data_IF_013402256007
#
_entry.id   IF_013402256007
#
_cell.length_a   1.000
_cell.length_b   1.000
_cell.length_c   1.000
_cell.angle_alpha   90.00
_cell.angle_beta   90.00
_cell.angle_gamma   90.00
#
_symmetry.space_group_name_H-M   'P 1'
#
loop_
_entity.id
_entity.type
_entity.pdbx_description
1 polymer ?
#
# COMPACT_ATOMS: atom_id res chain seq x y z
N UNK A 1 -10.19 1.34 19.94
CA UNK A 1 -9.09 1.41 21.61
C UNK A 1 -8.57 3.37 21.43
N UNK A 2 -8.49 3.71 22.50
CA UNK A 2 -7.40 5.13 22.44
C UNK A 2 -6.28 5.34 23.11
N UNK A 3 -5.71 5.06 21.67
CA UNK A 3 -3.68 4.90 22.47
C UNK A 3 -3.58 5.99 23.53
N UNK A 4 -2.83 6.24 24.54
CA UNK A 4 -2.29 7.48 25.25
C UNK A 4 -0.85 7.43 25.29
N UNK A 5 -0.44 6.14 25.33
CA UNK A 5 1.15 6.16 25.43
C UNK A 5 1.82 4.88 24.86
N UNK A 6 2.92 4.54 25.10
CA UNK A 6 3.45 3.21 24.05
C UNK A 6 3.33 2.28 24.20
N UNK A 7 3.03 1.95 25.64
CA UNK A 7 2.31 0.87 26.03
C UNK A 7 1.14 -0.25 25.51
N UNK A 8 0.47 1.29 25.36
CA UNK A 8 -0.79 1.00 25.08
C UNK A 8 -0.91 0.62 23.90
N UNK A 9 0.07 1.34 22.57
CA UNK A 9 -0.02 0.39 21.62
C UNK A 9 0.44 -0.93 21.41
N UNK A 10 1.59 -1.03 22.00
CA UNK A 10 1.63 -2.60 22.08
C UNK A 10 0.96 -3.68 22.42
N UNK A 11 0.60 -3.37 23.26
CA UNK A 11 -1.23 -4.27 23.52
C UNK A 11 -2.31 -4.11 22.78
N UNK A 12 -2.46 -3.21 22.14
CA UNK A 12 -3.22 -2.57 20.50
C UNK A 12 -2.80 -3.25 19.59
N UNK A 13 -1.68 -3.19 19.04
CA UNK A 13 -1.34 -4.21 18.31
C UNK A 13 -1.45 -5.88 18.30
N UNK A 14 -0.78 -6.05 19.69
CA UNK A 14 -0.86 -7.47 19.96
C UNK A 14 -2.86 -8.24 19.91
N UNK A 15 -3.87 -7.20 20.23
CA UNK A 15 -5.42 -7.29 19.88
C UNK A 15 -5.11 -7.75 18.73
N UNK A 16 -5.04 -6.47 17.58
CA UNK A 16 -5.03 -6.68 16.26
C UNK A 16 -4.44 -7.70 15.75
N UNK A 17 -3.51 -8.49 15.85
CA UNK A 17 -3.42 -9.31 15.36
C UNK A 17 -4.25 -10.87 15.36
N UNK A 18 -5.26 -10.86 16.40
CA UNK A 18 -6.15 -12.00 16.68
C UNK A 18 -7.19 -11.74 15.64
N UNK A 19 -7.10 -10.58 14.77
CA UNK A 19 -8.50 -9.65 13.98
C UNK A 19 -8.01 -9.55 12.33
N UNK A 20 -8.15 -10.62 11.99
CA UNK A 20 -7.83 -11.57 10.83
C UNK A 20 -8.44 -10.21 9.36
N UNK A 21 -9.53 -9.51 9.37
CA UNK A 21 -9.66 -8.47 8.29
C UNK A 21 -9.02 -7.59 8.20
N UNK A 22 -8.26 -6.95 9.16
CA UNK A 22 -7.36 -6.15 9.22
C UNK A 22 -6.64 -6.17 7.79
N UNK A 23 -6.48 -5.35 6.84
CA UNK A 23 -5.29 -4.91 5.98
C UNK A 23 -5.01 -3.57 5.98
N UNK A 24 -5.13 -2.46 6.57
CA UNK A 24 -4.68 -1.45 6.92
C UNK A 24 -4.13 -1.55 8.46
N UNK A 25 -3.44 -0.37 8.81
CA UNK A 25 -3.33 -0.21 9.84
C UNK A 25 -2.60 1.46 9.59
N UNK A 26 -3.05 2.46 10.57
CA UNK A 26 -2.98 4.02 10.95
C UNK A 26 -2.83 4.51 11.91
N UNK A 27 -1.58 5.40 12.24
CA UNK A 27 -1.83 6.14 13.74
C UNK A 27 -1.44 7.29 13.23
N UNK A 28 -3.20 8.11 13.20
CA UNK A 28 -2.79 9.13 12.64
C UNK A 28 -2.13 10.40 13.02
N UNK A 29 -1.44 10.72 12.64
CA UNK A 29 -0.65 12.17 12.85
C UNK A 29 0.33 12.14 14.25
N UNK A 30 0.75 10.67 14.25
CA UNK A 30 1.92 10.28 14.81
C UNK A 30 3.49 10.34 14.02
N UNK A 31 4.44 10.80 14.35
CA UNK A 31 5.45 11.25 13.82
C UNK A 31 6.75 10.43 14.65
N UNK A 32 6.64 9.83 15.75
CA UNK A 32 7.55 8.93 16.03
C UNK A 32 8.16 7.92 15.51
N UNK A 33 9.38 7.45 15.39
CA UNK A 33 9.88 6.81 14.58
C UNK A 33 10.02 5.60 15.79
N UNK A 34 9.86 5.39 16.77
CA UNK A 34 9.77 4.20 17.50
C UNK A 34 8.14 3.79 16.93
N UNK A 35 7.55 4.30 17.15
CA UNK A 35 5.64 3.98 16.88
C UNK A 35 5.35 3.73 15.61
N UNK A 36 6.17 4.43 14.72
CA UNK A 36 6.11 3.62 13.05
C UNK A 36 7.00 2.48 12.91
N UNK A 37 7.98 2.26 13.63
CA UNK A 37 8.66 1.10 13.33
C UNK A 37 7.63 -0.31 13.81
N UNK A 38 7.33 0.24 15.04
CA UNK A 38 6.48 -0.92 15.97
C UNK A 38 4.77 -1.17 15.15
N UNK A 39 4.50 -0.20 14.32
CA UNK A 39 3.07 -0.37 13.23
C UNK A 39 3.92 -1.01 11.70
N UNK A 40 5.19 -0.75 11.48
CA UNK A 40 6.00 -1.84 10.60
C UNK A 40 6.26 -2.90 10.91
N UNK A 41 6.67 -3.36 11.81
CA UNK A 41 7.10 -4.68 12.43
C UNK A 41 5.85 -5.17 12.17
N UNK A 42 4.47 -4.77 13.42
CA UNK A 42 3.79 -5.56 13.13
C UNK A 42 3.03 -6.01 12.08
N UNK A 43 2.71 -4.95 10.42
CA UNK A 43 2.48 -5.89 9.21
C UNK A 43 3.37 -6.89 8.64
N UNK A 44 4.85 -6.68 9.39
CA UNK A 44 5.74 -7.57 8.61
C UNK A 44 5.55 -9.06 9.60
N UNK A 45 4.98 -9.02 10.88
CA UNK A 45 4.80 -10.26 11.54
C UNK A 45 3.80 -10.66 11.45
N UNK A 46 2.91 -10.32 11.13
CA UNK A 46 1.37 -10.78 10.61
C UNK A 46 1.19 -11.12 9.02
N UNK A 47 2.11 -10.25 7.98
CA UNK A 47 2.40 -10.72 6.58
C UNK A 47 1.44 -10.79 5.25
N UNK A 48 -0.10 -10.11 5.62
CA UNK A 48 -1.44 -9.64 5.30
C UNK A 48 -1.58 -7.68 5.38
N UNK A 49 -0.72 -7.10 6.14
CA UNK A 49 -0.98 -6.04 6.48
C UNK A 49 -0.03 -4.79 5.71
N UNK A 50 -0.49 -3.48 5.50
CA UNK A 50 -0.15 -2.73 4.86
C UNK A 50 -0.30 -1.19 5.67
N UNK A 51 0.98 -0.51 5.88
CA UNK A 51 1.39 0.78 6.74
C UNK A 51 0.88 1.86 5.88
N UNK A 52 -0.09 2.60 6.98
CA UNK A 52 -0.42 4.43 6.20
C UNK A 52 0.31 5.12 7.31
N UNK A 53 1.19 5.71 6.91
CA UNK A 53 1.94 6.55 7.82
C UNK A 53 1.77 8.10 7.54
N UNK A 54 2.02 9.25 8.31
CA UNK A 54 1.50 10.55 8.23
C UNK A 54 3.31 11.35 8.20
N UNK A 55 3.21 12.38 7.49
CA UNK A 55 3.95 13.32 7.61
C UNK A 55 4.29 14.56 8.62
N UNK A 56 5.28 14.96 8.87
CA UNK A 56 5.14 16.37 9.53
C UNK A 56 3.82 17.33 8.76
N UNK A 57 3.35 18.24 9.48
CA UNK A 57 2.38 18.59 8.96
C UNK A 57 3.01 19.96 8.24
N UNK A 58 3.81 20.03 8.09
CA UNK A 58 4.91 21.21 7.30
C UNK A 58 6.58 20.79 7.83
N UNK A 59 7.04 21.18 6.81
CA UNK A 59 8.61 20.76 6.53
C UNK A 59 9.42 22.40 6.06
N UNK A 60 9.87 23.03 6.88
CA UNK A 60 10.38 23.92 6.23
C UNK A 60 11.66 23.92 5.34
N UNK A 61 12.36 22.89 5.52
CA UNK A 61 13.31 22.36 4.61
C UNK A 61 13.01 20.85 4.38
N UNK A 62 12.02 20.91 2.68
CA UNK A 62 11.34 19.86 2.13
C UNK A 62 12.72 18.09 2.16
N UNK A 63 13.81 18.68 2.47
CA UNK A 63 15.25 17.95 2.37
C UNK A 63 15.01 16.85 3.22
N UNK A 64 14.79 17.45 4.80
CA UNK A 64 14.43 16.30 5.82
C UNK A 64 13.46 15.20 5.70
N UNK A 65 12.40 15.53 4.05
CA UNK A 65 11.61 14.32 4.15
C UNK A 65 12.33 13.42 3.19
N UNK A 66 13.70 13.21 3.04
CA UNK A 66 13.58 12.49 2.08
C UNK A 66 15.44 11.73 3.02
N UNK A 67 15.76 12.21 3.90
CA UNK A 67 16.13 11.49 4.91
C UNK A 67 15.81 10.80 6.40
N UNK A 68 16.36 9.79 6.59
CA UNK A 68 16.15 8.95 7.79
C UNK A 68 16.66 9.80 9.07
N UNK A 69 16.08 9.69 10.52
CA UNK A 69 16.57 10.63 11.67
C UNK A 69 17.77 10.45 12.01
N UNK A 70 18.90 9.02 11.60
CA UNK A 70 19.75 9.21 11.47
C UNK A 70 20.81 10.45 10.81
N UNK A 71 20.46 10.58 10.14
CA UNK A 71 20.29 11.71 9.06
C UNK A 71 20.20 12.72 8.96
N UNK A 72 19.66 13.21 10.02
CA UNK A 72 18.91 14.80 10.62
C UNK A 72 17.64 14.96 9.94
N UNK A 73 16.59 13.70 9.23
CA UNK A 73 15.48 14.29 8.53
C UNK A 73 14.20 13.25 8.95
N UNK A 74 13.24 12.84 8.42
CA UNK A 74 11.90 13.02 9.42
C UNK A 74 11.07 11.53 8.58
N UNK A 75 12.37 11.08 7.52
CA UNK A 75 11.55 9.96 6.55
C UNK A 75 11.62 8.62 7.65
N UNK A 76 10.42 7.77 7.97
CA UNK A 76 10.66 6.62 7.84
C UNK A 76 11.53 5.69 7.34
N UNK A 77 12.09 4.78 8.50
CA UNK A 77 12.79 3.55 7.84
C UNK A 77 12.43 3.00 6.69
N UNK A 78 13.43 2.92 5.61
CA UNK A 78 12.80 1.62 4.61
C UNK A 78 12.11 0.90 4.54
N UNK A 79 10.88 0.57 4.01
CA UNK A 79 9.74 -0.91 4.12
C UNK A 79 9.01 -0.83 2.62
N UNK A 80 8.62 -1.86 2.35
CA UNK A 80 7.90 -1.71 1.26
C UNK A 80 6.55 -2.26 1.80
N UNK A 81 6.39 -2.33 3.35
CA UNK A 81 5.07 -2.34 4.20
C UNK A 81 4.72 -1.38 4.54
N UNK A 82 5.09 -0.15 3.73
CA UNK A 82 4.01 1.17 4.19
C UNK A 82 4.19 2.00 3.35
N UNK A 83 3.14 3.29 3.24
CA UNK A 83 2.92 4.30 2.45
C UNK A 83 3.20 5.22 3.02
N UNK A 84 4.29 6.66 2.92
CA UNK A 84 4.09 7.78 3.70
C UNK A 84 3.51 8.88 2.99
N UNK A 85 2.65 9.86 3.95
CA UNK A 85 2.12 10.83 2.93
C UNK A 85 2.35 12.22 3.27
N UNK A 86 2.62 13.23 2.58
CA UNK A 86 2.98 14.57 3.08
C UNK A 86 2.12 15.26 2.03
N UNK A 87 1.79 16.72 2.36
CA UNK A 87 1.72 17.76 3.53
C UNK A 87 0.54 16.76 4.46
N UNK A 88 0.24 17.69 5.60
CA UNK A 88 -1.41 17.36 6.37
C UNK A 88 -2.62 17.49 5.28
N UNK A 89 -3.60 17.34 5.64
CA UNK A 89 -5.10 18.46 4.49
C UNK A 89 -5.58 19.18 5.39
N UNK A 90 -6.17 20.07 4.69
CA UNK A 90 -7.21 21.11 5.83
C UNK A 90 -8.62 20.65 5.83
N UNK A 91 -9.41 20.51 6.51
CA UNK A 91 -10.86 19.73 6.25
C UNK A 91 -11.60 21.46 6.90
N UNK A 92 -13.05 21.15 6.76
CA UNK A 92 -14.14 22.07 7.45
C UNK A 92 -14.50 21.12 8.49
N UNK A 93 -14.52 21.13 9.99
CA UNK A 93 -14.78 20.39 11.29
C UNK A 93 -15.96 21.20 11.81
N UNK A 94 -17.42 20.89 11.97
CA UNK A 94 -18.27 22.00 12.82
C UNK A 94 -18.06 22.14 13.99
N UNK A 95 -17.59 21.06 14.79
CA UNK A 95 -16.85 21.16 16.22
C UNK A 95 -15.74 22.20 16.25
N UNK A 96 -15.12 22.38 15.57
CA UNK A 96 -14.11 23.34 15.66
C UNK A 96 -14.92 25.41 15.22
N UNK A 97 -16.22 25.12 14.46
CA UNK A 97 -16.76 26.36 13.81
C UNK A 97 -17.17 26.70 15.20
N UNK A 98 -18.27 25.68 15.88
CA UNK A 98 -18.72 25.73 16.92
C UNK A 98 -18.35 26.63 18.36
N UNK A 99 -16.90 26.04 18.52
CA UNK A 99 -16.28 25.87 19.33
C UNK A 99 -15.27 27.98 18.86
N UNK A 100 -15.42 27.94 17.98
CA UNK A 100 -14.78 29.44 17.68
C UNK A 100 -15.96 30.19 16.44
N UNK A 101 -16.96 30.78 16.63
CA UNK A 101 -17.87 30.98 15.84
C UNK A 101 -17.09 31.92 14.83
N UNK A 102 -16.08 33.46 14.86
CA UNK A 102 -15.55 34.00 14.07
C UNK A 102 -15.12 32.80 13.16
N UNK A 103 -13.95 31.89 13.47
CA UNK A 103 -13.11 31.10 12.34
C UNK A 103 -14.09 30.71 11.45
N UNK A 104 -13.24 29.82 10.41
CA UNK A 104 -13.62 29.69 9.23
C UNK A 104 -14.20 28.49 9.48
N UNK A 105 -13.74 27.81 10.97
CA UNK A 105 -14.44 26.54 11.19
C UNK A 105 -13.28 24.97 10.78
N UNK A 106 -12.21 25.76 10.29
CA UNK A 106 -11.32 24.80 9.51
C UNK A 106 -10.52 23.93 10.35
N UNK A 107 -9.68 23.01 10.17
CA UNK A 107 -9.32 22.33 11.01
C UNK A 107 -8.11 21.63 9.83
N UNK A 108 -7.00 21.49 10.68
CA UNK A 108 -5.78 20.73 9.63
C UNK A 108 -5.15 19.48 10.42
N UNK A 109 -5.73 18.20 9.42
CA UNK A 109 -5.32 16.88 10.48
C UNK A 109 -4.75 16.15 9.23
N UNK A 110 -3.95 14.83 9.90
CA UNK A 110 -3.53 14.35 9.70
C UNK A 110 -3.86 13.08 8.24
N UNK A 111 -3.26 12.90 6.96
CA UNK A 111 -3.94 12.46 5.91
C UNK A 111 -4.77 10.80 5.89
N UNK A 112 -3.28 10.42 6.93
CA UNK A 112 -3.51 8.91 6.92
C UNK A 112 -5.06 8.31 6.90
N UNK A 113 -5.83 9.04 7.57
CA UNK A 113 -7.25 8.60 7.75
C UNK A 113 -8.09 8.75 6.83
N UNK A 114 -7.99 9.79 5.96
CA UNK A 114 -8.59 10.17 4.71
C UNK A 114 -7.84 9.14 3.56
N UNK A 115 -6.33 8.40 3.69
CA UNK A 115 -5.89 7.87 2.53
C UNK A 115 -6.40 6.70 2.72
N UNK A 116 -6.56 6.17 4.11
CA UNK A 116 -7.62 5.07 4.49
C UNK A 116 -8.83 4.95 3.26
N UNK A 117 -9.68 5.92 3.32
CA UNK A 117 -10.66 6.13 2.68
C UNK A 117 -10.54 6.03 1.61
N UNK A 118 -9.67 6.37 0.98
CA UNK A 118 -8.98 6.69 -0.72
C UNK A 118 -8.98 5.10 -1.21
N UNK A 119 -8.18 4.42 -0.66
CA UNK A 119 -7.67 3.11 -0.65
C UNK A 119 -8.76 2.06 -0.77
N UNK A 120 -9.90 2.10 0.71
CA UNK A 120 -11.32 2.02 0.30
C UNK A 120 -11.66 1.92 -0.61
N UNK A 121 -12.38 3.22 -1.46
CA UNK A 121 -12.99 3.57 -2.62
C UNK A 121 -12.47 2.77 -3.45
N UNK A 122 -11.19 2.90 -3.62
CA UNK A 122 -10.27 2.28 -5.10
C UNK A 122 -10.54 0.89 -5.46
N UNK A 123 -10.62 0.53 -4.53
CA UNK A 123 -10.67 -1.28 -3.98
C UNK A 123 -11.71 -1.45 -4.11
N UNK A 124 -12.34 -0.87 -4.02
CA UNK A 124 -14.25 -1.18 -4.75
C UNK A 124 -14.27 -0.87 -5.68
N UNK A 125 -14.13 0.21 -6.20
CA UNK A 125 -14.02 0.58 -7.55
C UNK A 125 -13.81 -0.39 -8.93
N UNK A 126 -12.09 -0.35 -8.82
CA UNK A 126 -10.84 -0.66 -9.52
C UNK A 126 -9.91 -1.98 -9.02
N UNK A 127 -10.66 -2.30 -7.66
CA UNK A 127 -9.79 -3.12 -7.57
C UNK A 127 -8.00 -2.97 -6.79
N UNK A 128 -7.35 -3.37 -5.87
CA UNK A 128 -6.33 -3.20 -5.08
C UNK A 128 -4.84 -2.97 -6.13
N UNK A 129 -5.56 -3.58 -7.66
CA UNK A 129 -4.13 -3.58 -8.33
C UNK A 129 -4.31 -2.36 -8.78
N UNK A 130 -5.06 -1.61 -8.57
CA UNK A 130 -5.20 0.32 -9.26
C UNK A 130 -4.14 0.49 -8.11
N UNK A 131 -3.37 1.42 -8.57
CA UNK A 131 -2.76 2.62 -7.59
C UNK A 131 -3.33 3.55 -6.76
N UNK A 132 -3.85 3.87 -5.71
CA UNK A 132 -4.02 5.04 -5.05
C UNK A 132 -3.54 6.22 -5.05
N UNK A 133 -3.48 6.86 -6.55
CA UNK A 133 -3.09 7.89 -6.64
C UNK A 133 -3.77 8.72 -7.79
N UNK A 134 -3.70 10.09 -8.24
CA UNK A 134 -4.89 10.60 -9.15
C UNK A 134 -6.38 10.53 -8.52
N UNK A 135 -6.04 10.60 -6.99
CA UNK A 135 -7.72 10.57 -6.71
C UNK A 135 -8.00 11.49 -5.82
N UNK A 136 -9.03 12.03 -5.56
CA UNK A 136 -9.70 12.97 -5.19
C UNK A 136 -9.59 13.10 -3.57
N UNK A 137 -9.25 13.67 -2.33
CA UNK A 137 -9.78 13.57 -1.08
C UNK A 137 -11.09 14.10 -0.92
N UNK A 138 -11.98 13.43 -0.67
CA UNK A 138 -13.44 13.72 -0.28
C UNK A 138 -13.33 14.63 1.02
N UNK A 139 -13.99 15.80 1.52
CA UNK A 139 -13.75 16.78 2.42
C UNK A 139 -12.58 17.53 2.61
N UNK A 140 -11.44 17.47 1.77
CA UNK A 140 -10.32 18.63 1.86
C UNK A 140 -10.51 19.48 1.11
N UNK A 141 -10.53 20.41 1.63
CA UNK A 141 -10.60 22.26 1.16
C UNK A 141 -9.24 22.71 0.85
N UNK A 142 -8.12 21.73 1.48
CA UNK A 142 -6.87 22.98 1.37
C UNK A 142 -5.71 21.54 1.39
N UNK A 143 -4.02 22.16 1.39
CA UNK A 143 -3.39 21.17 2.36
C UNK A 143 -2.51 22.47 3.08
N UNK A 144 -2.09 21.66 4.62
CA UNK A 144 -1.28 22.20 4.56
C UNK A 144 0.02 23.32 4.48
N UNK A 145 1.13 23.09 3.41
CA UNK A 145 1.99 23.05 2.57
C UNK A 145 1.63 22.56 1.24
N UNK A 146 1.65 24.30 -0.02
CA UNK A 146 1.52 23.58 -1.21
C UNK A 146 2.75 23.34 -1.87
N UNK A 147 2.78 22.29 -2.69
CA UNK A 147 3.87 21.54 -2.84
C UNK A 147 3.85 21.70 -4.79
N UNK A 148 4.97 22.65 -5.52
CA UNK A 148 5.25 22.32 -6.88
C UNK A 148 5.87 21.29 -7.39
N UNK A 149 5.74 21.27 -8.31
CA UNK A 149 6.13 20.12 -9.74
C UNK A 149 7.65 19.29 -9.46
N UNK A 150 7.89 21.06 -8.73
CA UNK A 150 9.62 20.90 -8.64
C UNK A 150 10.01 19.80 -7.48
N UNK A 151 9.58 20.41 -6.20
CA UNK A 151 9.10 20.12 -4.94
C UNK A 151 8.96 18.30 -5.17
N UNK A 152 7.94 17.93 -5.85
CA UNK A 152 7.39 16.65 -5.88
C UNK A 152 8.46 15.75 -6.46
N UNK A 153 9.00 16.76 -7.77
CA UNK A 153 10.41 15.74 -9.03
C UNK A 153 11.38 14.97 -8.03
N UNK A 154 11.58 15.98 -6.20
CA UNK A 154 12.55 15.36 -5.82
C UNK A 154 11.96 14.65 -4.68
N UNK A 155 11.19 14.86 -3.78
CA UNK A 155 10.67 14.06 -2.95
C UNK A 155 9.99 12.73 -3.29
N UNK A 156 9.63 12.07 -4.50
CA UNK A 156 8.77 10.86 -5.03
C UNK A 156 10.04 9.81 -5.15
N UNK A 157 11.14 10.21 -5.90
CA UNK A 157 11.89 9.19 -5.81
C UNK A 157 12.05 8.81 -4.76
N UNK A 158 12.24 8.87 -3.45
CA UNK A 158 12.50 8.56 -2.20
C UNK A 158 11.11 7.95 -1.68
N UNK A 159 9.97 7.93 -1.82
CA UNK A 159 8.62 7.39 -1.26
C UNK A 159 7.48 8.16 -0.90
N UNK A 160 8.08 9.25 -0.68
CA UNK A 160 7.12 10.08 -0.12
C UNK A 160 5.99 10.84 -1.39
N UNK A 161 5.14 10.61 -1.09
CA UNK A 161 3.76 10.39 -1.11
C UNK A 161 2.93 12.16 -1.35
N UNK A 162 2.88 12.76 -2.50
CA UNK A 162 2.95 14.32 -2.05
C UNK A 162 1.34 14.29 -1.94
N UNK A 163 0.43 15.33 -1.22
CA UNK A 163 -1.10 15.34 -1.64
C UNK A 163 -0.71 16.42 -2.18
N UNK A 164 -1.56 17.09 -3.64
CA UNK A 164 -1.17 18.49 -4.22
C UNK A 164 -2.70 18.80 -4.59
N UNK A 165 -2.64 20.40 -4.88
CA UNK A 165 -3.97 21.12 -5.50
C UNK A 165 -3.61 20.72 -6.77
N UNK A 166 -4.31 20.75 -7.43
CA UNK A 166 -4.11 20.73 -8.77
C UNK A 166 -5.48 20.75 -9.24
N UNK A 167 -5.81 21.97 -10.22
CA UNK A 167 -6.96 22.61 -10.97
C UNK A 167 -8.28 22.66 -10.17
N UNK A 168 -7.49 23.35 -8.70
CA UNK A 168 -8.81 23.36 -7.71
C UNK A 168 -9.17 22.18 -6.65
N UNK A 169 -8.59 21.03 -7.16
CA UNK A 169 -8.83 19.55 -6.35
C UNK A 169 -7.65 19.43 -5.61
N UNK A 170 -8.05 19.04 -4.47
CA UNK A 170 -6.82 17.87 -3.42
C UNK A 170 -6.72 16.53 -4.19
N UNK A 171 -5.49 16.07 -4.64
CA UNK A 171 -5.57 14.69 -5.32
C UNK A 171 -4.48 14.17 -4.22
N UNK A 172 -4.58 12.95 -4.10
CA UNK A 172 -3.39 12.20 -3.92
C UNK A 172 -2.31 11.88 -4.86
N UNK A 173 -1.09 12.42 -5.06
CA UNK A 173 -0.32 12.24 -6.35
C UNK A 173 1.17 11.90 -6.38
N UNK A 174 0.68 10.18 -5.36
CA UNK A 174 2.11 9.37 -5.14
C UNK A 174 1.36 8.27 -4.83
N UNK A 175 2.02 7.16 -5.59
CA UNK A 175 1.47 5.64 -5.04
C UNK A 175 3.04 4.75 -4.73
N UNK A 176 4.21 4.83 -4.05
CA UNK A 176 5.06 4.79 -3.89
C UNK A 176 5.38 4.37 -2.18
N UNK A 177 5.78 3.07 -2.04
CA UNK A 177 6.19 2.85 -0.92
C UNK A 177 7.69 3.17 -0.13
N UNK A 178 7.88 3.08 1.31
CA UNK A 178 8.68 3.88 1.52
C UNK A 178 10.22 3.66 1.64
N UNK A 179 10.54 4.53 0.96
CA UNK A 179 12.27 3.93 0.05
C UNK A 179 11.89 4.21 -1.40
N UNK A 180 10.85 4.44 -2.20
CA UNK A 180 10.84 4.40 -3.25
C UNK A 180 11.32 3.82 -4.43
N UNK A 181 12.17 4.19 -4.89
CA UNK A 181 13.34 3.29 -6.03
C UNK A 181 14.11 2.55 -5.31
N UNK A 182 14.42 2.72 -4.20
CA UNK A 182 15.23 1.55 -3.42
C UNK A 182 14.51 0.84 -2.98
N UNK A 183 13.33 0.12 -3.19
CA UNK A 183 12.22 -0.77 -3.36
C UNK A 183 12.43 -1.64 -4.43
N UNK A 184 12.82 -1.64 -5.25
CA UNK A 184 13.06 -1.82 -7.10
C UNK A 184 12.00 -2.25 -7.27
N UNK A 185 11.40 -3.67 -7.08
CA UNK A 185 10.13 -4.59 -8.00
C UNK A 185 8.81 -4.10 -6.86
N UNK A 186 9.15 -3.75 -5.37
CA UNK A 186 8.04 -3.34 -4.33
C UNK A 186 8.15 -2.02 -4.02
N UNK A 187 8.10 -1.45 -5.20
CA UNK A 187 8.17 0.12 -4.96
C UNK A 187 7.30 0.74 -4.78
N UNK A 188 5.92 0.14 -5.87
CA UNK A 188 4.45 0.65 -5.80
C UNK A 188 3.50 0.12 -4.76
N UNK A 189 2.73 1.22 -4.30
CA UNK A 189 1.70 0.85 -3.26
C UNK A 189 0.79 -0.45 -3.38
N UNK A 190 0.57 -0.44 -5.01
CA UNK A 190 -1.01 -1.37 -5.49
C UNK A 190 -0.12 -2.87 -5.64
N UNK A 191 1.35 -2.51 -5.89
CA UNK A 191 1.67 -4.14 -6.08
C UNK A 191 2.26 -4.64 -5.15
N UNK A 192 2.36 -3.81 -4.05
CA UNK A 192 2.34 -4.22 -2.76
C UNK A 192 1.34 -5.11 -2.02
N UNK A 193 0.08 -4.27 -2.25
CA UNK A 193 -1.04 -4.61 -1.69
C UNK A 193 -1.80 -5.77 -2.48
N UNK A 194 -1.38 -5.67 -3.95
CA UNK A 194 -1.84 -6.72 -4.51
C UNK A 194 -1.57 -8.29 -4.13
N UNK A 195 0.30 -8.42 -3.28
CA UNK A 195 0.35 -9.53 -2.89
C UNK A 195 0.24 -9.73 -2.00
N UNK A 196 0.25 -9.03 -1.05
CA UNK A 196 -0.50 -9.16 0.06
C UNK A 196 -1.49 -9.54 0.03
N UNK A 197 -3.34 -8.78 -0.65
CA UNK A 197 -4.46 -9.28 -1.06
C UNK A 197 -4.38 -10.90 -1.62
N UNK A 198 -3.38 -11.40 -2.26
CA UNK A 198 -3.54 -12.94 -2.83
C UNK A 198 -3.09 -13.65 -1.93
N UNK A 199 -1.87 -13.03 -0.96
CA UNK A 199 -1.14 -14.60 0.27
C UNK A 199 -2.28 -14.41 0.53
N UNK A 200 -2.97 -13.64 1.47
CA UNK A 200 -4.26 -14.05 2.87
C UNK A 200 -5.46 -14.41 1.58
N UNK A 201 -5.45 -14.15 0.58
CA UNK A 201 -6.93 -14.62 -0.06
C UNK A 201 -6.31 -16.21 -0.47
N UNK A 202 -5.60 -16.50 -0.88
CA UNK A 202 -5.18 -17.86 -1.25
C UNK A 202 -5.06 -18.89 1.19
N UNK A 203 -4.30 -18.07 1.32
CA UNK A 203 -4.63 -18.72 3.09
C UNK A 203 -6.14 -18.97 3.82
N UNK A 204 -6.36 -18.25 3.20
CA UNK A 204 -8.18 -18.10 3.72
C UNK A 204 -8.63 -19.28 2.84
N UNK A 205 -8.21 -19.13 1.65
CA UNK A 205 -9.46 -20.08 0.56
C UNK A 205 -8.81 -21.75 0.66
N UNK A 206 -7.32 -21.80 1.73
CA UNK A 206 -6.83 -23.01 1.18
C UNK A 206 -7.06 -23.87 2.92
N UNK A 207 -7.45 -22.84 3.55
CA UNK A 207 -7.79 -23.57 5.34
C UNK A 207 -8.01 -24.86 5.25
N UNK A 208 -8.57 -25.60 4.50
CA UNK A 208 -9.02 -26.68 3.91
C UNK A 208 -8.04 -27.67 4.18
N UNK A 209 -6.76 -27.70 3.70
CA UNK A 209 -5.81 -28.37 3.10
C UNK A 209 -5.09 -29.19 4.71
N UNK A 210 -5.55 -27.96 5.45
CA UNK A 210 -4.33 -28.12 6.90
C UNK A 210 -4.98 -30.04 7.23
N UNK A 211 -4.38 -31.06 8.13
CA UNK A 211 -4.38 -31.98 8.00
C UNK A 211 -5.24 -32.99 6.84
N UNK A 212 -5.02 -32.84 6.32
CA UNK A 212 -5.38 -33.46 5.07
C UNK A 212 -4.56 -34.62 4.69
N UNK A 213 -4.67 -35.55 3.47
CA UNK A 213 -3.50 -36.51 3.23
C UNK A 213 -2.55 -36.06 2.40
N UNK A 214 -1.33 -36.16 2.74
CA UNK A 214 -0.24 -35.45 1.69
C UNK A 214 0.03 -36.22 0.61
N UNK A 215 -1.33 -36.33 -0.93
CA UNK A 215 -0.83 -37.41 -1.89
C UNK A 215 -1.43 -36.46 -3.14
N UNK A 216 -0.72 -37.02 -3.79
CA UNK A 216 -0.99 -36.33 -5.05
C UNK A 216 -2.27 -35.71 -5.61
N UNK A 217 -3.20 -36.51 -5.17
CA UNK A 217 -4.67 -36.04 -4.91
C UNK A 217 -4.58 -34.27 -4.62
N UNK A 218 -4.77 -34.35 -3.19
CA UNK A 218 -4.19 -33.08 -2.66
C UNK A 218 -3.71 -32.13 -3.01
N UNK A 219 -2.54 -32.39 -3.80
CA UNK A 219 -1.67 -31.30 -4.71
C UNK A 219 -2.40 -30.94 -6.00
N UNK A 220 -2.81 -31.77 -6.30
CA UNK A 220 -3.77 -31.79 -8.15
C UNK A 220 -5.23 -30.55 -7.36
N UNK A 221 -6.11 -30.98 -6.20
CA UNK A 221 -7.37 -30.22 -5.45
C UNK A 221 -6.39 -28.83 -5.38
N UNK A 222 -5.43 -28.46 -4.30
CA UNK A 222 -4.68 -27.23 -4.57
C UNK A 222 -4.09 -26.58 -5.29
N UNK A 223 -3.98 -27.13 -6.12
CA UNK A 223 -3.48 -26.19 -7.77
C UNK A 223 -4.63 -26.30 -8.82
N UNK A 224 -5.86 -27.06 -8.76
CA UNK A 224 -6.91 -26.61 -9.56
C UNK A 224 -7.73 -25.32 -8.56
N UNK A 225 -7.73 -25.56 -7.04
CA UNK A 225 -8.39 -24.38 -6.48
C UNK A 225 -7.79 -22.76 -6.69
N UNK A 226 -5.96 -22.41 -6.19
CA UNK A 226 -5.61 -21.62 -6.63
C UNK A 226 -5.53 -21.28 -8.18
N UNK A 227 -5.55 -21.75 -8.94
CA UNK A 227 -5.50 -21.66 -10.54
C UNK A 227 -6.92 -21.07 -10.58
N UNK A 228 -7.92 -21.59 -10.03
CA UNK A 228 -9.11 -21.38 -10.29
C UNK A 228 -9.46 -19.54 -10.22
N UNK A 229 -8.57 -19.42 -8.55
CA UNK A 229 -8.95 -17.86 -7.82
C UNK A 229 -8.06 -17.04 -8.76
N UNK A 230 -6.51 -17.41 -9.25
CA UNK A 230 -5.82 -16.47 -10.15
C UNK A 230 -6.11 -16.26 -11.19
N UNK A 231 -6.99 -17.26 -12.51
CA UNK A 231 -7.79 -16.88 -13.30
C UNK A 231 -8.67 -15.47 -12.86
N UNK A 232 -9.89 -15.54 -12.16
CA UNK A 232 -10.75 -14.80 -11.46
C UNK A 232 -9.89 -13.27 -11.52
N UNK A 233 -8.83 -12.82 -10.46
CA UNK A 233 -7.36 -12.32 -10.43
C UNK A 233 -7.58 -11.64 -11.78
N UNK A 234 -6.80 -13.00 -12.68
CA UNK A 234 -6.14 -12.12 -13.95
C UNK A 234 -7.46 -11.44 -14.96
N UNK A 235 -8.49 -11.98 -14.52
CA UNK A 235 -10.11 -11.99 -15.68
C UNK A 235 -10.05 -10.25 -15.17
N UNK A 236 -10.19 -10.06 -13.91
CA UNK A 236 -10.50 -8.71 -13.20
C UNK A 236 -9.46 -7.53 -13.99
N UNK A 237 -8.10 -7.86 -14.59
CA UNK A 237 -6.60 -7.24 -14.96
C UNK A 237 -5.60 -6.86 -13.76
N UNK A 238 -5.88 -7.68 -13.12
CA UNK A 238 -5.24 -7.40 -11.91
C UNK A 238 -3.88 -8.06 -12.41
N UNK A 239 -3.34 -9.27 -12.86
CA UNK A 239 -2.36 -9.59 -13.52
C UNK A 239 -1.95 -9.18 -15.05
N UNK A 240 -0.43 -9.32 -15.69
CA UNK A 240 -1.02 -8.83 -17.09
C UNK A 240 -0.06 -10.34 -17.57
N UNK A 241 -0.58 -10.46 -19.20
CA UNK A 241 -0.82 -11.59 -19.79
C UNK A 241 -1.93 -11.31 -20.50
N UNK A 242 -1.29 -11.98 -21.89
CA UNK A 242 -3.10 -12.26 -23.01
C UNK A 242 -3.71 -13.69 -22.77
N UNK A 243 -2.73 -14.43 -21.41
CA UNK A 243 -3.43 -15.62 -21.05
C UNK A 243 -2.55 -16.14 -19.93
N UNK A 244 -3.78 -16.95 -19.24
CA UNK A 244 -3.74 -17.59 -18.26
C UNK A 244 -1.72 -17.79 -17.73
N UNK A 245 -1.66 -18.86 -18.84
CA UNK A 245 -0.40 -19.01 -18.47
C UNK A 245 1.09 -18.17 -18.61
N UNK A 246 0.48 -16.79 -19.54
CA UNK A 246 1.78 -15.54 -19.40
C UNK A 246 1.31 -15.07 -18.16
N UNK A 247 0.58 -14.82 -17.46
CA UNK A 247 0.06 -14.15 -16.36
C UNK A 247 0.51 -14.50 -14.73
N UNK A 248 0.33 -15.72 -14.66
CA UNK A 248 0.39 -16.77 -13.79
C UNK A 248 0.99 -18.07 -13.64
N UNK A 249 1.64 -18.74 -12.96
CA UNK A 249 1.77 -20.28 -12.54
C UNK A 249 1.32 -21.01 -11.45
N UNK A 250 1.07 -22.24 -10.91
CA UNK A 250 1.04 -22.91 -9.57
C UNK A 250 1.58 -24.11 -9.39
N UNK A 251 2.58 -24.63 -8.96
CA UNK A 251 2.81 -25.65 -8.88
C UNK A 251 3.18 -26.33 -7.57
N UNK A 252 2.33 -27.64 -7.41
CA UNK A 252 2.64 -28.46 -6.18
C UNK A 252 2.26 -30.21 -6.99
N UNK A 253 3.43 -30.52 -7.36
CA UNK A 253 3.72 -31.45 -7.58
C UNK A 253 4.97 -32.44 -6.47
N UNK A 254 5.49 -33.71 -7.31
CA UNK A 254 6.75 -34.44 -6.36
C UNK A 254 7.51 -33.60 -6.20
N UNK A 255 8.12 -32.68 -8.06
CA UNK A 255 9.35 -32.34 -7.76
C UNK A 255 9.73 -31.77 -6.38
N UNK A 256 8.44 -30.74 -6.46
CA UNK A 256 8.31 -29.76 -4.65
C UNK A 256 8.22 -30.05 -3.77
N UNK A 257 7.31 -31.59 -3.78
CA UNK A 257 7.04 -32.21 -2.69
C UNK A 257 7.98 -33.59 -2.43
N UNK A 258 8.94 -33.63 -2.57
CA UNK A 258 9.87 -34.73 -2.40
C UNK A 258 9.74 -35.82 -0.91
N UNK A 259 10.02 -37.17 -0.75
CA UNK A 259 9.17 -37.67 0.36
C UNK A 259 10.39 -37.35 1.72
N UNK A 260 10.69 -36.53 1.76
CA UNK A 260 11.70 -35.87 2.59
C UNK A 260 10.85 -34.51 3.25
N UNK A 261 10.35 -33.85 2.57
CA UNK A 261 9.02 -32.76 2.99
C UNK A 261 8.08 -33.43 3.32
N UNK A 262 7.19 -35.02 2.71
CA UNK A 262 6.33 -35.14 3.17
C UNK A 262 6.58 -36.03 4.60
N UNK A 263 7.43 -36.42 5.13
CA UNK A 263 7.57 -37.29 6.31
C UNK A 263 7.86 -35.92 7.43
N UNK A 264 7.97 -34.93 6.82
CA UNK A 264 7.76 -33.64 7.94
C UNK A 264 6.74 -32.95 7.86
N UNK A 265 5.46 -33.93 6.99
CA UNK A 265 4.21 -33.00 6.99
C UNK A 265 3.90 -32.23 5.86
N UNK A 266 4.82 -31.55 5.44
CA UNK A 266 4.99 -30.16 4.39
C UNK A 266 4.63 -30.81 2.91
N UNK A 267 3.68 -30.02 2.75
CA UNK A 267 3.18 -29.31 1.73
C UNK A 267 3.70 -27.93 1.08
N UNK A 268 4.54 -27.82 -0.11
CA UNK A 268 4.82 -26.72 -0.60
C UNK A 268 3.94 -26.18 -2.11
N UNK A 269 3.17 -25.19 -1.98
CA UNK A 269 2.69 -24.96 -3.30
C UNK A 269 3.85 -23.38 -3.59
N UNK A 270 4.61 -23.76 -5.10
CA UNK A 270 5.32 -22.71 -5.50
C UNK A 270 3.88 -21.72 -6.77
N UNK A 271 4.02 -20.63 -6.46
CA UNK A 271 2.95 -19.50 -7.07
C UNK A 271 4.08 -18.09 -7.43
N UNK A 272 4.17 -18.12 -8.94
CA UNK A 272 4.73 -16.97 -9.46
C UNK A 272 3.22 -16.30 -10.18
N UNK A 273 3.73 -14.63 -9.79
CA UNK A 273 2.04 -13.56 -10.70
C UNK A 273 2.95 -12.57 -11.30
N UNK A 274 2.20 -11.85 -12.92
CA UNK A 274 3.19 -10.91 -13.10
C UNK A 274 1.93 -10.00 -12.90
N UNK A 275 2.16 -8.84 -11.79
CA UNK A 275 1.40 -8.03 -11.59
C UNK A 275 1.26 -6.77 -12.17
N UNK A 276 0.21 -6.31 -12.57
CA UNK A 276 0.54 -4.50 -13.21
C UNK A 276 0.97 -3.83 -12.46
N UNK A 277 2.05 -3.53 -13.15
CA UNK A 277 2.99 -1.90 -12.85
C UNK A 277 2.04 -0.66 -13.12
N UNK A 278 1.70 0.72 -12.67
CA UNK A 278 1.51 1.38 -13.25
C UNK A 278 2.06 2.44 -13.91
N UNK A 279 1.48 2.90 -15.21
CA UNK A 279 2.07 4.00 -16.06
C UNK A 279 2.50 5.47 -15.14
N UNK A 280 3.53 5.41 -14.53
CA UNK A 280 3.41 6.66 -13.96
C UNK A 280 4.14 7.58 -14.84
N UNK A 281 4.61 7.72 -15.92
CA UNK A 281 5.43 9.21 -16.97
C UNK A 281 4.60 8.48 -18.27
N UNK A 282 4.40 9.49 -19.27
CA UNK A 282 3.30 9.36 -20.13
C UNK A 282 4.15 10.52 -20.96
N UNK A 283 5.45 9.44 -22.18
CA UNK A 283 6.49 10.62 -22.48
C UNK A 283 5.25 10.53 -24.29
N UNK A 284 5.41 12.15 -24.60
CA UNK A 284 4.45 12.38 -25.93
C UNK A 284 6.35 12.40 -26.47
N UNK A 285 6.18 12.19 -27.64
CA UNK A 285 7.54 12.24 -28.63
C UNK A 285 6.43 12.98 -30.06
N UNK A 286 6.82 14.52 -30.14
CA UNK A 286 6.18 14.91 -31.26
C UNK A 286 7.40 15.40 -32.16
N UNK A 287 7.64 14.91 -33.68
CA UNK A 287 8.48 15.58 -34.66
C UNK A 287 7.36 15.99 -35.89
N UNK A 288 8.47 16.98 -36.06
CA UNK A 288 7.63 17.19 -37.27
C UNK A 288 8.37 16.93 -38.94
N UNK A 289 6.96 16.16 -39.20
CA UNK A 289 7.53 15.53 -41.02
C UNK A 289 8.16 16.73 -41.92
N UNK A 290 9.09 16.06 -42.63
CA UNK A 290 9.34 17.10 -43.87
C UNK A 290 8.40 17.10 -44.97
N UNK A 291 8.05 17.92 -45.21
CA UNK A 291 6.75 18.50 -46.16
C UNK A 291 7.85 17.46 -47.53
N UNK A 292 7.24 16.84 -48.22
CA UNK A 292 7.59 16.17 -49.64
C UNK A 292 6.73 16.97 -50.29
N UNK A 293 7.47 17.81 -51.09
CA UNK A 293 6.86 18.69 -52.59
C UNK A 293 6.57 18.00 -53.62
#
# INVERSE_FOLDING_TARGET
MRITDDTQLDDALKAFAAIDPISLVAIPGNTDDGIRDKVVAHCQATGDRFAILDGPETAADLTTLTKIPADSGVMPKRTDLAAWYFPWIKVFDPATKLQNPSGDGSLIVPPSGHLAGVYARVDNERGVFKAPANEVIFGAQDVSQPLSKADQDNLNPKGVNCIRVLNGKILVWGARTVGGDDNADLKYINVRRTLLFLRESIDEGTQWVVFEPNTPALWQQITRNVSAFLTNVWRSGALFGNTPQEAFYVKCDAENNPPELRELGQVVTEIGVAIVRPAEFVIFRISQMAQTS
#
